data_IF_228410911010
#
_entry.id   IF_228410911010
#
_cell.length_a   1.000
_cell.length_b   1.000
_cell.length_c   1.000
_cell.angle_alpha   90.00
_cell.angle_beta   90.00
_cell.angle_gamma   90.00
#
_symmetry.space_group_name_H-M   'P 1'
#
loop_
_entity.id
_entity.type
_entity.pdbx_description
1 polymer ?
#
# COMPACT_ATOMS: atom_id res chain seq x y z
N UNK A 1 -1.81 -16.86 4.40
CA UNK A 1 -2.46 -16.90 6.11
C UNK A 1 -1.97 -15.75 7.12
N UNK A 2 -2.74 -15.11 7.74
CA UNK A 2 -3.57 -14.46 8.97
C UNK A 2 -2.63 -14.37 10.01
N UNK A 3 -1.90 -13.39 10.11
CA UNK A 3 -0.94 -13.20 11.35
C UNK A 3 -1.22 -12.00 12.31
N UNK A 4 -2.69 -11.18 12.18
CA UNK A 4 -2.71 -10.49 12.65
C UNK A 4 -2.37 -8.46 12.17
N UNK A 5 -1.68 -8.77 11.43
CA UNK A 5 -0.99 -7.43 10.72
C UNK A 5 -2.03 -6.52 9.81
N UNK A 6 -2.64 -7.42 8.78
CA UNK A 6 -3.68 -6.77 7.66
C UNK A 6 -5.07 -6.50 8.40
N UNK A 7 -6.28 -6.20 7.88
CA UNK A 7 -7.24 -5.99 8.43
C UNK A 7 -7.89 -7.01 8.66
N UNK A 8 -8.69 -7.36 9.69
CA UNK A 8 -9.22 -8.68 9.82
C UNK A 8 -10.63 -8.46 9.64
N UNK A 9 -11.13 -7.73 8.52
CA UNK A 9 -12.46 -7.56 8.25
C UNK A 9 -12.21 -7.72 6.72
N UNK A 10 -11.50 -7.82 5.91
CA UNK A 10 -10.93 -8.11 4.52
C UNK A 10 -10.76 -9.63 4.45
N UNK A 11 -9.54 -10.48 5.98
CA UNK A 11 -10.03 -11.97 6.00
C UNK A 11 -11.29 -12.08 5.95
N UNK A 12 -12.28 -11.33 6.99
CA UNK A 12 -13.28 -12.21 7.55
C UNK A 12 -14.72 -12.15 5.89
N UNK A 13 -14.74 -10.90 5.42
CA UNK A 13 -15.25 -10.95 4.15
C UNK A 13 -14.58 -12.19 3.17
N UNK A 14 -13.34 -12.15 2.71
CA UNK A 14 -13.24 -12.98 1.67
C UNK A 14 -13.73 -14.44 2.12
N UNK A 15 -13.26 -14.79 3.27
CA UNK A 15 -13.42 -16.54 4.13
C UNK A 15 -15.18 -16.23 4.01
N UNK A 16 -16.06 -15.69 4.07
CA UNK A 16 -17.74 -14.98 3.96
C UNK A 16 -17.68 -15.77 2.83
N UNK A 17 -16.96 -14.59 1.59
CA UNK A 17 -17.18 -15.07 0.10
C UNK A 17 -17.14 -16.77 -0.26
N UNK A 18 -15.88 -16.97 0.16
CA UNK A 18 -15.69 -18.11 -0.37
C UNK A 18 -16.69 -19.28 -0.19
N UNK A 19 -17.46 -19.27 1.20
CA UNK A 19 -17.87 -20.35 2.26
C UNK A 19 -19.27 -20.48 1.55
N UNK A 20 -19.75 -19.13 1.55
CA UNK A 20 -21.24 -18.95 0.92
C UNK A 20 -21.13 -19.27 -0.44
N UNK A 21 -20.17 -19.23 -1.45
CA UNK A 21 -20.29 -19.71 -2.77
C UNK A 21 -20.18 -21.24 -3.15
N UNK A 22 -19.94 -21.64 -1.59
CA UNK A 22 -19.52 -23.48 -1.51
C UNK A 22 -20.91 -23.80 -0.52
N UNK A 23 -22.10 -23.40 -0.01
CA UNK A 23 -22.78 -24.00 0.76
C UNK A 23 -22.29 -23.97 2.04
N UNK A 24 -21.02 -23.41 2.50
CA UNK A 24 -20.82 -24.77 3.81
C UNK A 24 -22.00 -24.02 4.83
N UNK A 25 -22.17 -25.20 5.81
CA UNK A 25 -22.04 -25.13 7.07
C UNK A 25 -21.18 -24.40 8.00
N UNK A 26 -21.98 -23.52 9.23
CA UNK A 26 -21.21 -22.87 9.81
C UNK A 26 -20.24 -23.38 10.97
N UNK A 27 -19.55 -24.58 10.90
CA UNK A 27 -18.54 -25.74 11.53
C UNK A 27 -17.66 -25.55 10.31
N UNK A 28 -18.02 -25.47 9.15
CA UNK A 28 -17.19 -25.81 8.29
C UNK A 28 -16.57 -24.26 7.99
N UNK A 29 -17.25 -23.26 7.86
CA UNK A 29 -17.08 -22.27 8.29
C UNK A 29 -15.94 -21.57 8.94
N UNK A 30 -16.11 -22.16 10.21
CA UNK A 30 -15.22 -22.05 11.47
C UNK A 30 -13.79 -22.54 10.82
N UNK A 31 -13.90 -23.87 10.81
CA UNK A 31 -12.87 -24.76 10.11
C UNK A 31 -11.81 -24.28 9.34
N UNK A 32 -12.03 -23.40 8.07
CA UNK A 32 -11.86 -23.40 6.92
C UNK A 32 -11.20 -21.75 7.60
N UNK A 33 -11.92 -21.16 8.16
CA UNK A 33 -11.58 -19.66 8.99
C UNK A 33 -10.12 -20.10 9.86
N UNK A 34 -10.41 -21.12 10.85
CA UNK A 34 -8.83 -21.19 11.30
C UNK A 34 -7.99 -21.46 11.08
N UNK A 35 -7.70 -22.27 9.53
CA UNK A 35 -6.77 -22.44 8.32
C UNK A 35 -5.82 -21.36 8.01
N UNK A 36 -6.80 -20.23 7.94
CA UNK A 36 -6.30 -19.42 7.31
C UNK A 36 -5.01 -18.46 8.28
N UNK A 37 -5.56 -19.02 9.99
CA UNK A 37 -4.76 -18.04 11.15
C UNK A 37 -3.35 -18.41 11.45
N UNK A 38 -2.61 -17.68 11.50
CA UNK A 38 -1.24 -18.25 11.87
C UNK A 38 -0.53 -17.82 13.25
N UNK A 39 0.11 -18.16 13.78
CA UNK A 39 0.58 -17.97 15.20
C UNK A 39 -0.14 -17.56 16.16
N UNK A 40 -0.07 -16.42 17.74
CA UNK A 40 -0.85 -16.03 18.27
C UNK A 40 -2.72 -16.03 18.04
N UNK A 41 -3.11 -15.39 16.78
CA UNK A 41 -4.11 -15.58 16.17
C UNK A 41 -4.85 -16.82 16.19
N UNK A 42 -4.05 -17.90 15.54
CA UNK A 42 -4.66 -19.05 15.32
C UNK A 42 -4.97 -19.90 16.94
N UNK A 43 -3.85 -19.76 17.86
CA UNK A 43 -4.18 -20.11 18.94
C UNK A 43 -5.13 -19.15 20.03
N UNK A 44 -5.58 -18.17 19.76
CA UNK A 44 -6.83 -17.58 20.11
C UNK A 44 -8.55 -17.86 19.38
N UNK A 45 -7.82 -18.54 18.47
CA UNK A 45 -9.15 -18.67 17.75
C UNK A 45 -9.41 -20.01 17.96
N UNK A 46 -8.69 -20.86 18.33
CA UNK A 46 -9.12 -22.27 18.77
C UNK A 46 -9.67 -22.49 19.77
N UNK A 47 -9.27 -21.38 20.93
CA UNK A 47 -9.42 -21.63 22.44
C UNK A 47 -11.28 -21.25 22.24
N UNK A 48 -11.29 -20.55 21.34
CA UNK A 48 -12.92 -20.32 20.91
C UNK A 48 -13.69 -20.97 20.69
N UNK A 49 -13.35 -21.71 19.67
CA UNK A 49 -13.81 -23.03 18.70
C UNK A 49 -14.15 -23.79 19.26
N UNK A 50 -13.75 -24.35 20.32
CA UNK A 50 -13.64 -25.83 21.27
C UNK A 50 -15.07 -24.94 22.48
N UNK A 51 -15.31 -23.73 22.28
CA UNK A 51 -16.70 -23.55 23.27
C UNK A 51 -17.71 -23.66 23.19
N UNK A 52 -17.51 -22.83 21.42
CA UNK A 52 -18.88 -22.11 20.81
C UNK A 52 -18.66 -22.52 19.52
N UNK A 53 -19.27 -23.68 18.89
CA UNK A 53 -19.79 -24.18 17.75
C UNK A 53 -20.86 -24.33 17.25
N UNK A 54 -21.85 -23.68 17.40
CA UNK A 54 -23.37 -23.52 17.25
C UNK A 54 -23.15 -22.59 15.75
N UNK A 55 -22.16 -21.60 15.95
CA UNK A 55 -22.49 -20.77 14.79
C UNK A 55 -21.34 -19.52 14.37
N UNK A 56 -21.12 -19.41 13.29
CA UNK A 56 -19.74 -18.59 13.04
C UNK A 56 -20.20 -16.82 13.25
N UNK A 57 -21.46 -17.03 13.55
CA UNK A 57 -21.64 -15.51 13.82
C UNK A 57 -20.95 -14.77 15.02
N UNK A 58 -20.94 -15.94 16.40
CA UNK A 58 -20.22 -15.21 17.43
C UNK A 58 -18.68 -14.86 17.37
N UNK A 59 -17.94 -15.86 16.90
CA UNK A 59 -16.80 -15.96 17.04
C UNK A 59 -16.16 -14.64 15.77
N UNK A 60 -16.81 -14.88 14.79
CA UNK A 60 -16.21 -13.62 14.11
C UNK A 60 -16.47 -12.21 14.15
N UNK A 61 -17.52 -11.94 14.86
CA UNK A 61 -17.34 -10.70 15.55
C UNK A 61 -16.76 -10.33 16.53
N UNK A 62 -15.98 -11.34 17.72
CA UNK A 62 -15.39 -11.61 18.60
C UNK A 62 -13.82 -11.13 18.15
N UNK A 63 -13.46 -12.00 17.13
CA UNK A 63 -12.38 -12.12 15.99
C UNK A 63 -11.96 -10.49 15.44
N UNK A 64 -13.06 -9.77 14.99
CA UNK A 64 -12.73 -8.51 14.56
C UNK A 64 -12.62 -7.33 15.85
N UNK A 65 -13.37 -7.70 16.91
CA UNK A 65 -13.03 -7.06 18.63
C UNK A 65 -11.73 -7.16 18.69
N UNK A 66 -11.50 -7.96 18.84
CA UNK A 66 -9.85 -8.66 19.20
C UNK A 66 -8.68 -8.20 18.68
N UNK A 67 -8.87 -8.14 17.57
CA UNK A 67 -8.00 -7.90 16.14
C UNK A 67 -7.99 -6.39 15.48
N UNK A 68 -8.80 -5.74 15.73
CA UNK A 68 -9.58 -4.76 15.04
C UNK A 68 -8.21 -3.61 15.27
N UNK A 69 -7.91 -3.54 16.68
CA UNK A 69 -6.69 -2.87 17.44
C UNK A 69 -5.18 -3.48 16.97
N UNK A 70 -5.04 -4.75 16.30
CA UNK A 70 -3.93 -4.96 16.11
C UNK A 70 -3.41 -4.54 14.55
N UNK A 71 -4.46 -4.03 13.97
CA UNK A 71 -3.66 -3.21 12.35
C UNK A 71 -2.67 -2.42 12.87
N UNK A 72 -1.95 -2.22 11.58
CA UNK A 72 -0.69 -1.67 11.49
C UNK A 72 -1.64 -0.43 11.34
N UNK A 73 -2.02 0.79 12.13
CA UNK A 73 -2.33 1.74 11.80
C UNK A 73 -1.37 2.64 10.51
N UNK A 74 -1.94 2.96 9.52
CA UNK A 74 -1.70 3.25 8.44
C UNK A 74 -1.61 5.02 9.01
N UNK A 75 -0.09 5.21 8.68
CA UNK A 75 0.23 6.89 8.75
C UNK A 75 -0.25 7.74 8.10
N UNK A 76 -0.37 9.12 8.38
CA UNK A 76 -0.74 9.83 7.49
C UNK A 76 0.23 10.60 6.44
N UNK A 77 -0.28 10.84 5.35
CA UNK A 77 0.38 11.97 4.48
C UNK A 77 1.26 12.61 4.95
N UNK A 78 1.34 13.22 6.17
CA UNK A 78 2.32 14.03 6.66
C UNK A 78 3.33 13.26 7.15
N UNK A 79 3.18 11.55 7.54
CA UNK A 79 4.77 11.20 7.40
C UNK A 79 5.90 10.83 6.81
N UNK A 80 5.55 11.25 5.15
CA UNK A 80 6.10 11.16 4.26
C UNK A 80 7.21 12.53 3.98
N UNK A 81 6.90 13.53 4.51
CA UNK A 81 7.96 14.64 4.94
C UNK A 81 8.91 14.21 6.19
N UNK A 82 8.78 13.35 6.49
CA UNK A 82 10.02 13.05 7.61
C UNK A 82 10.66 12.02 6.93
N UNK A 83 10.70 11.43 5.79
CA UNK A 83 11.77 10.07 5.48
C UNK A 83 12.61 11.60 4.25
N UNK A 84 13.15 11.80 5.03
CA UNK A 84 14.11 12.74 4.33
C UNK A 84 15.72 11.49 3.52
N UNK A 85 16.23 12.25 2.25
CA UNK A 85 17.51 12.01 1.97
C UNK A 85 18.90 11.83 3.19
N UNK A 86 19.25 11.02 3.40
CA UNK A 86 20.31 10.62 4.69
C UNK A 86 21.74 11.73 3.99
N UNK A 87 22.79 11.67 5.26
CA UNK A 87 24.07 12.57 4.47
C UNK A 87 25.01 11.19 3.93
N UNK A 88 25.41 11.35 2.26
CA UNK A 88 26.17 10.05 2.01
C UNK A 88 25.07 8.90 1.44
N UNK A 89 23.65 8.69 2.15
CA UNK A 89 23.07 8.12 1.13
C UNK A 89 22.56 7.91 -0.62
N UNK A 90 22.59 6.92 -0.77
CA UNK A 90 22.61 7.25 -2.53
C UNK A 90 21.05 7.28 -2.97
N UNK A 91 20.79 7.97 -4.10
CA UNK A 91 19.33 7.74 -4.63
C UNK A 91 18.83 7.18 -4.60
N UNK A 92 19.14 6.18 -4.82
CA UNK A 92 18.70 4.78 -4.84
C UNK A 92 17.88 4.09 -3.68
N UNK A 93 18.99 4.22 -2.71
CA UNK A 93 18.66 3.95 -1.08
C UNK A 93 17.64 4.68 -0.40
N UNK A 94 17.88 5.96 -1.09
CA UNK A 94 16.74 7.25 -0.76
C UNK A 94 15.61 6.64 -1.17
N UNK A 95 15.18 6.28 -2.81
CA UNK A 95 13.83 5.78 -3.11
C UNK A 95 13.46 4.30 -2.87
N UNK A 96 14.48 3.93 -2.69
CA UNK A 96 13.89 2.29 -1.31
C UNK A 96 12.96 2.37 -0.52
N UNK A 97 14.11 3.25 0.49
CA UNK A 97 13.06 3.39 1.56
C UNK A 97 12.23 4.25 1.58
N UNK A 98 11.69 5.54 0.94
CA UNK A 98 10.99 6.10 0.71
C UNK A 98 9.68 5.27 -0.05
N UNK A 99 9.59 4.60 -0.93
CA UNK A 99 8.47 3.93 -1.32
C UNK A 99 7.83 3.01 -0.43
N UNK A 100 9.25 1.88 0.78
CA UNK A 100 8.57 1.65 1.81
C UNK A 100 7.50 3.08 2.66
N UNK A 101 8.19 3.96 2.64
CA UNK A 101 7.06 4.68 3.64
C UNK A 101 5.80 5.08 2.66
N UNK A 102 6.02 4.81 1.68
CA UNK A 102 4.37 5.33 0.62
C UNK A 102 3.46 4.19 1.65
N UNK A 103 4.10 2.89 1.23
CA UNK A 103 2.88 1.88 1.61
C UNK A 103 2.48 1.27 2.95
N UNK A 104 2.88 2.70 3.71
CA UNK A 104 2.71 3.09 5.33
C UNK A 104 1.82 3.48 5.61
N UNK A 105 1.68 4.60 4.31
CA UNK A 105 0.63 5.60 4.42
C UNK A 105 -0.71 5.48 3.62
N UNK A 106 -1.67 5.90 4.48
CA UNK A 106 -3.45 5.45 3.46
C UNK A 106 -3.54 6.74 2.52
N UNK A 107 -3.48 6.06 1.45
CA UNK A 107 -4.11 6.50 -0.03
C UNK A 107 -3.73 8.21 0.05
N UNK A 108 -1.84 7.89 -0.40
CA UNK A 108 -1.29 9.37 -1.08
C UNK A 108 -1.85 9.50 -1.94
N UNK A 109 -2.16 10.85 -2.34
CA UNK A 109 -2.07 11.34 -3.38
C UNK A 109 -0.91 11.77 -4.61
N UNK A 110 -0.79 11.08 -5.51
CA UNK A 110 0.40 11.30 -6.38
C UNK A 110 0.55 12.59 -6.28
N UNK A 111 -0.08 13.65 -6.09
CA UNK A 111 0.52 15.07 -5.90
C UNK A 111 1.48 15.15 -4.69
N UNK A 112 1.03 14.99 -3.50
CA UNK A 112 1.81 14.70 -2.17
C UNK A 112 2.86 14.18 -2.56
N UNK A 113 3.03 12.79 -2.84
CA UNK A 113 4.12 11.75 -2.69
C UNK A 113 5.40 12.58 -3.59
N UNK A 114 5.06 13.08 -5.12
CA UNK A 114 5.87 14.24 -5.69
C UNK A 114 6.26 15.29 -4.91
N UNK A 115 5.55 15.91 -4.33
CA UNK A 115 5.56 17.15 -3.62
C UNK A 115 6.88 16.77 -1.81
N UNK A 116 6.41 15.91 -1.57
CA UNK A 116 7.09 15.74 -0.66
C UNK A 116 8.65 14.61 -1.08
N UNK A 117 8.53 13.84 -2.23
CA UNK A 117 9.81 13.47 -2.70
C UNK A 117 11.00 14.59 -3.08
N UNK A 118 10.21 15.71 -3.83
CA UNK A 118 11.05 16.92 -4.04
C UNK A 118 11.55 17.33 -2.92
N UNK A 119 10.80 17.88 -1.80
CA UNK A 119 11.10 18.60 -0.82
C UNK A 119 12.72 17.79 0.04
N UNK A 120 12.23 16.58 0.02
CA UNK A 120 13.08 15.85 1.03
C UNK A 120 14.43 14.90 0.34
N UNK A 121 14.38 15.59 -0.91
CA UNK A 121 15.94 15.30 -2.07
C UNK A 121 17.24 16.11 -1.68
N UNK A 122 18.12 15.64 -1.81
CA UNK A 122 19.36 16.65 -1.28
C UNK A 122 19.80 17.16 -2.53
N UNK A 123 20.42 18.68 -3.02
CA UNK A 123 20.90 19.02 -4.11
C UNK A 123 22.00 18.37 -4.00
N UNK A 124 22.07 17.35 -5.07
CA UNK A 124 23.35 16.09 -5.65
C UNK A 124 23.61 16.56 -6.97
N UNK A 125 24.99 16.51 -7.52
CA UNK A 125 24.90 16.35 -8.58
C UNK A 125 23.62 15.67 -9.58
N UNK A 126 22.55 16.51 -10.31
CA UNK A 126 21.93 15.28 -11.10
C UNK A 126 22.60 14.79 -12.16
N UNK A 127 22.89 14.17 -12.67
CA UNK A 127 23.07 13.28 -13.90
C UNK A 127 22.89 14.47 -14.47
N UNK A 128 24.01 15.41 -15.64
CA UNK A 128 23.84 15.84 -16.26
C UNK A 128 22.60 15.64 -17.67
N UNK A 129 21.56 15.78 -17.40
CA UNK A 129 20.33 15.45 -18.94
C UNK A 129 22.17 15.88 -20.08
N UNK A 130 21.94 14.31 -20.78
CA UNK A 130 22.51 15.00 -22.13
C UNK A 130 22.31 16.26 -22.86
N UNK A 131 22.90 17.35 -22.92
CA UNK A 131 22.51 18.33 -23.80
C UNK A 131 22.51 17.31 -25.00
N UNK A 132 21.11 17.05 -25.73
CA UNK A 132 20.73 16.94 -26.67
C UNK A 132 20.93 18.28 -27.62
N UNK A 133 21.82 18.49 -28.05
CA UNK A 133 21.64 19.48 -29.37
C UNK A 133 21.01 19.07 -30.47
N UNK A 134 19.35 19.74 -30.27
CA UNK A 134 18.87 19.25 -31.88
C UNK A 134 19.57 20.52 -32.66
N UNK A 135 20.16 19.88 -34.32
CA UNK A 135 20.56 20.58 -34.93
C UNK A 135 18.90 20.86 -35.65
N UNK A 136 19.23 21.82 -35.73
CA UNK A 136 18.02 22.80 -36.93
C UNK A 136 17.65 21.92 -38.28
N UNK A 137 16.35 21.54 -38.64
CA UNK A 137 16.54 20.89 -40.12
C UNK A 137 16.20 21.69 -41.18
N UNK A 138 17.08 21.85 -41.82
CA UNK A 138 17.20 23.02 -43.05
C UNK A 138 15.80 23.22 -43.69
N UNK A 139 15.01 22.50 -43.37
CA UNK A 139 14.09 22.37 -44.64
C UNK A 139 12.83 23.47 -44.14
N UNK A 140 12.73 24.51 -44.26
CA UNK A 140 11.67 25.83 -44.29
C UNK A 140 12.03 26.63 -44.59
N UNK A 141 12.44 27.62 -45.57
CA UNK A 141 12.11 28.62 -46.15
C UNK A 141 11.54 29.66 -46.75
N UNK A 142 10.09 29.60 -45.46
CA UNK A 142 9.29 30.56 -46.14
C UNK A 142 10.11 31.76 -46.83
N UNK A 143 9.54 32.33 -47.88
CA UNK A 143 9.45 33.27 -49.01
C UNK A 143 8.58 34.19 -48.37
N UNK A 144 8.78 35.30 -47.61
CA UNK A 144 7.76 36.47 -47.33
C UNK A 144 8.04 37.20 -48.51
N UNK A 145 7.01 37.59 -49.22
CA UNK A 145 6.50 38.44 -50.41
C UNK A 145 6.29 39.45 -49.49
N UNK A 146 6.66 40.85 -49.73
CA UNK A 146 6.23 41.55 -48.46
C UNK A 146 5.83 42.56 -49.77
N UNK A 147 4.34 43.14 -49.48
CA UNK A 147 3.63 43.93 -50.83
C UNK A 147 2.77 44.67 -49.91
N UNK A 148 3.29 45.63 -49.24
CA UNK A 148 2.62 46.73 -48.96
C UNK A 148 2.89 48.35 -49.60
N UNK A 149 2.22 48.50 -50.49
CA UNK A 149 2.25 49.86 -51.38
C UNK A 149 1.39 49.89 -52.43
#
# INVERSE_FOLDING_TARGET
>A
MYEGKTNPMDLLNLNKNLTMLQGYSGEVMCKAFLATLKGPTRSWFRKFSLITIDSFGNPSRLFVANFIGCRVRKKNASHLFTVHQKDGESLKDYVRHFNQAILEVEDPSDKVVVMTMMEDLRPGPLIPFPKVSLKPCQHSKARLTSTLQ
#
